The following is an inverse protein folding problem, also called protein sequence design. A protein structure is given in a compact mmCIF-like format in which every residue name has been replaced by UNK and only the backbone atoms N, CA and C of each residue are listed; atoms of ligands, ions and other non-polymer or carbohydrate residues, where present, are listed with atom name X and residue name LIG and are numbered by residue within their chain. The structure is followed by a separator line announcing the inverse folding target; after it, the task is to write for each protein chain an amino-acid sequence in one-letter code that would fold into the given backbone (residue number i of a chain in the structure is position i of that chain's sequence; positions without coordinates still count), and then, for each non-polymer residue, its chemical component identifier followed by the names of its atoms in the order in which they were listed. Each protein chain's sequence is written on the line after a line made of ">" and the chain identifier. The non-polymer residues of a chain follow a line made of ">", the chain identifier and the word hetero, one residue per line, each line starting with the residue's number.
data_IF_959689530606
#
_entry.id   IF_959689530606
#
_cell.length_a   1.000
_cell.length_b   1.000
_cell.length_c   1.000
_cell.angle_alpha   90.00
_cell.angle_beta   90.00
_cell.angle_gamma   90.00
#
_symmetry.space_group_name_H-M   'P 1'
#
loop_
_entity.id
_entity.type
_entity.pdbx_description
1 polymer ?
#
# COMPACT_ATOMS: atom_id res chain seq x y z
N UNK A 1 124.05 -5.31 143.22
CA UNK A 1 124.70 -5.12 144.19
C UNK A 1 123.87 -6.24 144.99
N UNK A 2 124.19 -6.88 145.66
CA UNK A 2 124.13 -8.00 146.77
C UNK A 2 123.44 -9.11 146.00
N UNK A 3 123.23 -10.44 146.64
CA UNK A 3 124.55 -10.60 146.96
C UNK A 3 124.17 -12.91 147.00
N UNK A 4 125.50 -13.45 147.40
CA UNK A 4 125.31 -14.85 147.95
C UNK A 4 124.58 -15.92 147.80
N UNK A 5 124.51 -17.35 148.33
CA UNK A 5 125.78 -18.32 148.43
C UNK A 5 125.04 -19.37 148.76
N UNK A 6 125.93 -20.82 148.30
CA UNK A 6 125.79 -22.26 148.66
C UNK A 6 125.32 -22.61 149.98
N UNK A 7 124.86 -23.70 149.61
CA UNK A 7 124.72 -24.66 150.86
C UNK A 7 123.59 -26.05 150.19
N UNK A 8 123.91 -27.13 150.31
CA UNK A 8 124.34 -27.85 151.19
C UNK A 8 124.94 -29.35 150.78
N UNK A 9 125.98 -29.84 150.80
CA UNK A 9 126.70 -30.96 150.54
C UNK A 9 125.94 -32.32 150.90
N UNK A 10 125.05 -32.03 152.08
CA UNK A 10 124.81 -33.31 152.42
C UNK A 10 123.40 -33.81 151.53
N UNK A 11 122.79 -33.11 150.85
CA UNK A 11 122.28 -33.10 150.08
C UNK A 11 122.88 -34.59 148.68
N UNK A 12 123.57 -34.08 148.27
CA UNK A 12 124.40 -34.83 147.41
C UNK A 12 124.91 -36.43 148.04
N UNK A 13 124.65 -36.54 149.05
CA UNK A 13 125.40 -37.77 149.84
C UNK A 13 124.16 -38.85 149.34
N UNK A 14 122.93 -38.27 150.26
CA UNK A 14 121.66 -38.72 150.23
C UNK A 14 121.08 -39.07 148.54
N UNK A 15 121.16 -37.88 147.76
CA UNK A 15 121.45 -38.74 146.50
C UNK A 15 122.16 -39.39 146.03
N UNK A 16 123.57 -39.74 146.20
CA UNK A 16 124.45 -40.73 146.10
C UNK A 16 124.31 -42.06 146.66
N UNK A 17 123.30 -42.12 147.55
CA UNK A 17 122.59 -43.53 148.53
C UNK A 17 121.61 -43.62 147.89
N UNK A 18 120.87 -42.68 147.29
CA UNK A 18 119.38 -43.21 146.48
C UNK A 18 119.74 -43.83 145.15
N UNK A 19 120.83 -42.92 144.51
CA UNK A 19 121.23 -43.62 143.14
C UNK A 19 121.90 -45.30 143.27
N UNK A 20 122.47 -45.71 144.47
CA UNK A 20 123.37 -46.54 144.52
C UNK A 20 121.60 -47.34 144.71
N UNK A 21 120.99 -47.41 145.69
CA UNK A 21 119.64 -48.33 145.43
C UNK A 21 119.10 -48.15 144.50
N UNK A 22 118.66 -47.31 143.49
CA UNK A 22 118.18 -47.48 142.07
C UNK A 22 119.03 -47.89 141.47
N UNK A 23 120.52 -48.11 141.02
CA UNK A 23 121.00 -49.08 140.25
C UNK A 23 121.03 -50.66 140.53
N UNK A 24 120.33 -50.73 141.83
CA UNK A 24 120.64 -52.27 142.12
C UNK A 24 119.37 -53.02 141.94
N UNK A 25 118.16 -52.11 141.54
CA UNK A 25 116.67 -52.72 141.22
C UNK A 25 116.63 -52.49 139.61
N UNK A 26 117.53 -52.21 139.08
CA UNK A 26 117.86 -52.45 137.23
C UNK A 26 118.70 -53.59 136.96
N UNK A 27 119.17 -54.54 137.57
CA UNK A 27 119.80 -55.50 137.58
C UNK A 27 118.60 -56.97 137.71
N UNK A 28 117.78 -57.37 136.46
CA UNK A 28 116.96 -58.89 136.38
C UNK A 28 115.60 -58.72 136.11
N UNK A 29 114.85 -57.76 135.09
CA UNK A 29 114.10 -58.53 134.57
C UNK A 29 114.14 -57.99 132.85
N UNK A 30 114.60 -58.61 132.37
CA UNK A 30 113.65 -59.43 131.11
C UNK A 30 112.71 -58.20 129.86
N UNK A 31 113.36 -58.42 129.11
CA UNK A 31 113.13 -58.03 127.56
C UNK A 31 111.34 -57.71 127.22
N UNK A 32 111.47 -56.27 126.99
CA UNK A 32 110.20 -55.96 126.20
C UNK A 32 111.17 -55.28 125.37
N UNK A 33 110.65 -55.25 123.72
CA UNK A 33 110.96 -54.58 122.19
C UNK A 33 110.54 -53.31 122.20
N UNK A 34 110.20 -52.58 123.63
CA UNK A 34 109.23 -51.58 123.94
C UNK A 34 109.77 -50.46 124.76
N UNK A 35 110.74 -51.06 125.85
CA UNK A 35 111.81 -50.15 126.04
C UNK A 35 112.94 -49.62 125.47
N UNK A 36 114.01 -50.43 124.57
CA UNK A 36 114.66 -49.91 123.42
C UNK A 36 113.55 -49.05 122.06
N UNK A 37 112.07 -49.94 121.95
CA UNK A 37 111.35 -49.32 120.55
C UNK A 37 110.92 -47.72 121.40
N UNK A 38 110.80 -47.13 123.20
CA UNK A 38 110.75 -46.02 123.84
C UNK A 38 111.96 -45.21 123.85
N UNK A 39 112.96 -46.00 123.76
CA UNK A 39 114.22 -44.90 123.89
C UNK A 39 114.49 -44.44 122.57
N UNK A 40 114.25 -45.57 121.16
CA UNK A 40 113.98 -44.65 119.76
C UNK A 40 112.86 -44.03 119.74
N UNK A 41 111.80 -44.13 120.13
CA UNK A 41 110.64 -43.04 119.92
C UNK A 41 111.08 -41.91 120.45
N UNK A 42 111.81 -42.14 121.83
CA UNK A 42 111.62 -41.04 122.73
C UNK A 42 113.05 -39.79 121.67
N UNK A 43 114.28 -40.48 121.40
CA UNK A 43 115.03 -40.14 120.43
C UNK A 43 114.15 -39.64 119.31
N UNK A 44 113.23 -40.20 118.83
CA UNK A 44 112.71 -39.41 117.53
C UNK A 44 111.58 -38.72 117.25
N UNK A 45 111.05 -38.49 118.90
CA UNK A 45 110.23 -37.66 119.17
C UNK A 45 111.02 -36.18 119.87
N UNK A 46 112.18 -36.82 120.27
CA UNK A 46 112.87 -35.25 121.14
C UNK A 46 113.88 -34.77 119.80
N UNK A 47 114.27 -35.83 118.56
CA UNK A 47 114.56 -35.06 117.18
C UNK A 47 113.54 -34.70 116.34
N UNK A 48 112.12 -35.09 116.19
CA UNK A 48 110.64 -34.06 116.01
C UNK A 48 110.31 -33.09 116.57
N UNK A 49 110.46 -33.18 118.01
CA UNK A 49 110.25 -32.02 119.00
C UNK A 49 111.45 -31.03 118.82
N UNK A 50 113.04 -31.22 118.58
CA UNK A 50 114.23 -30.59 118.03
C UNK A 50 113.81 -29.88 116.76
N UNK A 51 113.12 -30.73 115.89
CA UNK A 51 112.67 -29.92 114.34
C UNK A 51 111.13 -29.28 114.61
N UNK A 52 110.71 -29.45 115.66
CA UNK A 52 109.61 -28.14 116.12
C UNK A 52 110.04 -27.25 116.34
N UNK A 53 111.07 -26.15 115.78
CA UNK A 53 111.67 -24.92 116.15
C UNK A 53 110.41 -24.24 115.93
N UNK A 54 110.12 -22.91 116.29
CA UNK A 54 109.41 -21.66 116.01
C UNK A 54 108.68 -21.75 114.86
N UNK A 55 110.38 -21.26 114.10
CA UNK A 55 110.16 -21.66 112.21
C UNK A 55 110.08 -22.83 111.73
N UNK A 56 109.68 -23.99 112.37
CA UNK A 56 108.83 -24.93 111.21
C UNK A 56 108.03 -24.98 111.25
N UNK A 57 107.59 -24.95 112.37
CA UNK A 57 105.76 -24.55 113.00
C UNK A 57 105.08 -23.46 111.95
N UNK A 58 105.98 -22.41 112.15
CA UNK A 58 105.50 -21.26 111.09
C UNK A 58 105.85 -21.78 109.74
N UNK A 59 106.65 -22.45 109.12
CA UNK A 59 106.47 -22.67 107.91
C UNK A 59 105.22 -24.14 107.58
N UNK A 60 105.43 -24.71 108.32
CA UNK A 60 104.20 -25.81 107.94
C UNK A 60 102.33 -25.30 108.41
N UNK A 61 102.20 -23.91 109.16
CA UNK A 61 101.23 -23.58 109.36
C UNK A 61 101.51 -22.25 108.01
N UNK A 62 101.89 -22.15 107.37
CA UNK A 62 102.39 -21.38 106.15
C UNK A 62 102.17 -21.84 104.94
N UNK A 63 102.79 -23.13 105.08
CA UNK A 63 102.51 -23.87 103.88
C UNK A 63 100.65 -24.44 103.68
N UNK A 64 100.39 -24.90 104.53
CA UNK A 64 98.69 -25.13 105.21
C UNK A 64 98.14 -23.86 104.67
N UNK A 65 98.27 -22.51 104.95
CA UNK A 65 97.79 -21.34 104.53
C UNK A 65 98.08 -20.91 103.06
N UNK A 66 99.30 -21.79 102.56
CA UNK A 66 99.62 -21.74 101.23
C UNK A 66 98.49 -22.62 100.52
N UNK A 67 98.34 -23.84 100.96
CA UNK A 67 97.57 -24.63 100.41
C UNK A 67 96.07 -24.93 100.60
N UNK A 68 95.73 -24.17 101.16
CA UNK A 68 94.81 -23.79 101.74
C UNK A 68 94.16 -22.48 100.81
N UNK A 69 95.09 -21.24 100.79
CA UNK A 69 94.86 -20.64 100.07
C UNK A 69 94.65 -21.22 98.28
N UNK A 70 95.37 -22.06 97.57
CA UNK A 70 95.66 -22.68 96.76
C UNK A 70 94.57 -23.71 96.29
N UNK A 71 93.74 -24.29 97.39
CA UNK A 71 92.26 -25.07 96.84
C UNK A 71 91.35 -24.00 97.23
N UNK A 72 91.53 -22.80 97.79
CA UNK A 72 90.11 -22.13 97.84
C UNK A 72 90.38 -21.31 96.62
N UNK A 73 91.37 -20.82 95.99
CA UNK A 73 92.06 -20.22 94.56
C UNK A 73 91.39 -20.84 93.55
N UNK A 74 91.77 -22.32 93.52
CA UNK A 74 91.43 -23.38 92.41
C UNK A 74 89.73 -24.07 92.97
N UNK A 75 88.89 -23.39 93.91
CA UNK A 75 87.71 -23.48 93.83
C UNK A 75 87.21 -22.45 93.54
N UNK A 76 87.30 -21.29 93.38
CA UNK A 76 87.21 -20.35 93.07
C UNK A 76 87.32 -19.72 91.81
N UNK A 77 88.13 -20.37 90.96
CA UNK A 77 88.59 -20.71 89.44
C UNK A 77 87.71 -21.66 89.33
N UNK A 78 87.20 -22.60 89.58
CA UNK A 78 86.41 -23.85 89.28
C UNK A 78 84.94 -22.82 89.26
N UNK A 79 84.48 -22.72 90.28
CA UNK A 79 83.11 -21.94 90.57
C UNK A 79 83.19 -20.79 89.75
N UNK A 80 84.11 -19.77 89.30
CA UNK A 80 84.14 -18.89 88.58
C UNK A 80 84.06 -20.12 86.88
N UNK A 81 84.37 -20.63 86.42
CA UNK A 81 84.17 -21.63 84.97
C UNK A 81 83.26 -21.89 85.12
N UNK A 82 82.50 -22.67 86.24
CA UNK A 82 81.07 -23.04 86.08
C UNK A 82 80.16 -21.97 85.89
N UNK A 83 79.97 -20.94 87.10
CA UNK A 83 79.43 -19.46 86.39
C UNK A 83 79.51 -19.17 85.20
N UNK A 84 80.23 -19.01 84.51
CA UNK A 84 80.44 -18.77 83.15
C UNK A 84 80.31 -19.67 82.11
N UNK A 85 80.00 -20.99 82.21
CA UNK A 85 79.49 -22.04 82.14
C UNK A 85 77.82 -21.69 81.87
N UNK A 86 77.57 -21.49 83.39
CA UNK A 86 76.09 -21.29 83.78
C UNK A 86 75.67 -20.05 82.72
N UNK A 87 76.12 -18.97 82.61
CA UNK A 87 75.71 -18.07 82.52
C UNK A 87 75.82 -18.16 80.35
N UNK A 88 76.90 -18.70 80.18
CA UNK A 88 76.81 -18.92 78.53
C UNK A 88 75.88 -20.10 78.51
N UNK A 89 75.36 -21.12 78.91
CA UNK A 89 74.22 -21.76 78.39
C UNK A 89 72.70 -20.90 79.11
N UNK A 90 72.88 -20.14 80.07
CA UNK A 90 71.50 -19.54 79.78
C UNK A 90 71.27 -18.37 78.66
N UNK A 91 72.28 -17.54 78.01
CA UNK A 91 72.35 -16.95 76.91
C UNK A 91 71.90 -17.98 76.39
N UNK A 92 72.49 -18.86 75.37
CA UNK A 92 72.54 -20.00 74.82
C UNK A 92 70.86 -20.12 74.27
N UNK A 93 70.15 -20.77 75.74
CA UNK A 93 68.60 -20.91 75.81
C UNK A 93 68.05 -19.80 75.76
N UNK A 94 68.21 -18.70 75.93
CA UNK A 94 67.65 -17.11 75.60
C UNK A 94 68.10 -17.36 74.12
N UNK A 95 69.35 -16.88 73.52
CA UNK A 95 68.88 -17.56 71.95
C UNK A 95 67.82 -18.26 71.24
N UNK A 96 67.97 -19.59 71.73
CA UNK A 96 67.24 -21.00 71.07
C UNK A 96 66.18 -20.69 71.23
N UNK A 97 65.15 -19.73 72.70
CA UNK A 97 63.97 -19.33 72.65
C UNK A 97 63.66 -18.48 71.67
N UNK A 98 64.43 -16.93 71.61
CA UNK A 98 64.41 -16.34 70.39
C UNK A 98 64.12 -17.09 69.01
N UNK A 99 65.02 -17.83 68.38
CA UNK A 99 65.26 -18.57 67.52
C UNK A 99 63.91 -19.57 66.93
N UNK A 100 63.58 -20.03 68.06
CA UNK A 100 62.19 -20.82 68.28
C UNK A 100 60.73 -20.08 68.14
N UNK A 101 60.47 -18.72 68.60
CA UNK A 101 59.75 -17.92 68.29
C UNK A 101 60.05 -17.57 66.89
N UNK A 102 61.04 -17.02 66.12
CA UNK A 102 60.81 -16.84 64.86
C UNK A 102 60.77 -17.85 63.90
N UNK A 103 60.76 -18.91 64.02
CA UNK A 103 60.60 -20.07 63.23
C UNK A 103 59.05 -20.26 63.70
N UNK A 104 58.41 -20.41 64.54
CA UNK A 104 56.87 -20.36 64.64
C UNK A 104 56.44 -19.42 63.63
N UNK A 105 56.71 -18.17 64.11
CA UNK A 105 56.08 -17.38 63.31
C UNK A 105 56.15 -17.20 61.74
N UNK A 106 57.03 -17.61 61.39
CA UNK A 106 57.84 -17.89 59.98
C UNK A 106 57.08 -18.62 59.37
N UNK A 107 56.29 -20.27 60.68
CA UNK A 107 55.81 -21.00 60.08
C UNK A 107 54.60 -21.00 59.88
N UNK A 108 53.72 -19.90 60.57
CA UNK A 108 52.35 -19.40 61.01
C UNK A 108 52.59 -18.54 59.57
N UNK A 109 53.19 -17.68 59.43
CA UNK A 109 53.40 -16.94 57.99
C UNK A 109 53.34 -17.32 56.75
N UNK A 110 54.00 -18.65 56.68
CA UNK A 110 54.48 -20.01 55.77
C UNK A 110 52.40 -20.91 55.40
N UNK A 111 52.04 -21.29 56.76
CA UNK A 111 50.39 -21.85 56.71
C UNK A 111 50.02 -20.67 56.18
N UNK A 112 50.06 -19.67 56.27
CA UNK A 112 48.66 -18.06 55.59
C UNK A 112 49.30 -18.46 54.50
N UNK A 113 50.24 -18.03 53.93
CA UNK A 113 50.53 -17.86 52.72
C UNK A 113 50.19 -19.21 52.00
N UNK A 114 50.26 -20.09 52.48
CA UNK A 114 49.64 -21.52 51.83
C UNK A 114 47.93 -21.54 51.82
N UNK A 115 47.62 -21.30 52.57
CA UNK A 115 46.15 -21.38 52.72
C UNK A 115 45.58 -19.83 51.84
N UNK A 116 46.16 -18.46 52.02
CA UNK A 116 46.04 -17.95 51.07
C UNK A 116 45.96 -17.78 49.10
N UNK A 117 47.27 -19.40 48.94
CA UNK A 117 47.43 -19.14 47.36
C UNK A 117 46.54 -20.56 47.01
N UNK A 118 46.26 -21.41 48.23
CA UNK A 118 45.04 -22.13 47.53
C UNK A 118 43.66 -21.42 47.36
N UNK A 119 43.31 -20.64 47.88
CA UNK A 119 42.30 -19.55 47.83
C UNK A 119 41.91 -19.15 46.36
N UNK A 120 43.28 -18.66 46.78
CA UNK A 120 43.82 -17.51 45.23
C UNK A 120 43.37 -18.48 43.85
N UNK A 121 44.40 -19.96 44.07
CA UNK A 121 44.25 -21.24 42.99
C UNK A 121 42.63 -21.24 42.43
N UNK A 122 41.79 -21.84 43.52
CA UNK A 122 40.08 -22.15 43.56
C UNK A 122 39.53 -20.63 42.93
N UNK A 123 39.92 -19.36 43.35
CA UNK A 123 39.26 -18.23 42.55
C UNK A 123 39.49 -18.43 41.26
N UNK A 124 41.06 -18.15 41.03
CA UNK A 124 41.13 -18.65 39.28
C UNK A 124 40.22 -19.56 38.85
N UNK A 125 40.30 -20.68 39.12
CA UNK A 125 40.08 -21.68 38.39
C UNK A 125 38.53 -21.39 38.17
N UNK A 126 37.60 -20.85 39.50
CA UNK A 126 35.80 -20.41 39.64
C UNK A 126 35.92 -19.15 38.16
N UNK A 127 37.23 -18.08 37.93
CA UNK A 127 36.78 -17.38 37.21
C UNK A 127 37.30 -17.72 35.69
N UNK A 128 37.87 -19.16 35.75
CA UNK A 128 38.20 -19.81 34.00
C UNK A 128 37.25 -20.14 33.85
N UNK A 129 36.30 -20.74 34.89
CA UNK A 129 34.78 -21.88 34.46
C UNK A 129 34.02 -20.95 34.21
N UNK A 130 33.94 -19.52 34.94
CA UNK A 130 32.80 -18.92 34.20
C UNK A 130 33.04 -18.06 33.17
N UNK A 131 34.49 -17.76 32.97
CA UNK A 131 34.89 -17.25 31.59
C UNK A 131 34.13 -18.30 30.39
N UNK A 132 34.54 -19.56 30.51
CA UNK A 132 34.56 -20.66 29.42
C UNK A 132 33.47 -20.89 29.34
N UNK A 133 32.33 -20.98 30.27
CA UNK A 133 31.12 -21.22 30.35
C UNK A 133 30.18 -19.89 29.46
N UNK A 134 30.71 -18.09 29.77
CA UNK A 134 30.20 -17.89 29.29
C UNK A 134 30.13 -17.10 27.91
N UNK A 135 31.44 -18.09 27.71
CA UNK A 135 31.89 -17.70 25.77
C UNK A 135 31.45 -19.10 25.13
N UNK A 136 31.19 -20.36 25.95
CA UNK A 136 30.22 -20.98 25.37
C UNK A 136 28.92 -20.75 25.11
N UNK A 137 28.08 -19.90 26.15
CA UNK A 137 26.75 -19.58 26.44
C UNK A 137 26.46 -18.37 24.73
N UNK A 138 27.54 -17.17 24.60
CA UNK A 138 27.49 -16.64 23.88
C UNK A 138 27.90 -17.11 22.73
N UNK A 139 28.58 -18.28 22.17
CA UNK A 139 29.19 -18.81 21.07
C UNK A 139 27.99 -19.71 20.10
N UNK A 140 27.16 -20.54 21.17
CA UNK A 140 25.69 -20.96 20.90
C UNK A 140 24.81 -19.64 20.77
N UNK A 141 24.47 -18.80 21.38
CA UNK A 141 23.93 -18.11 21.60
C UNK A 141 23.97 -17.03 19.51
N UNK A 142 24.91 -16.94 19.36
CA UNK A 142 25.41 -16.49 18.45
C UNK A 142 25.39 -17.18 16.71
N UNK A 143 25.62 -18.98 16.88
CA UNK A 143 24.74 -19.55 15.95
C UNK A 143 23.22 -19.72 16.01
N UNK A 144 22.83 -20.18 17.11
CA UNK A 144 21.30 -19.86 17.10
C UNK A 144 20.58 -18.46 16.46
N UNK A 145 21.32 -17.07 16.87
CA UNK A 145 20.70 -16.08 16.04
C UNK A 145 21.30 -16.44 14.60
N UNK A 146 22.29 -16.49 14.04
CA UNK A 146 22.64 -16.41 12.83
C UNK A 146 21.87 -17.91 11.94
N UNK A 147 21.64 -18.60 12.87
CA UNK A 147 20.59 -19.77 12.17
C UNK A 147 19.47 -18.90 12.08
N UNK A 148 18.60 -18.40 12.71
CA UNK A 148 17.67 -18.27 12.52
C UNK A 148 17.41 -17.03 11.17
N UNK A 149 18.33 -16.33 11.59
CA UNK A 149 18.13 -14.82 10.59
C UNK A 149 18.29 -15.94 9.25
N UNK A 150 19.41 -16.31 9.28
CA UNK A 150 19.54 -17.05 7.96
C UNK A 150 18.15 -17.89 7.18
N UNK A 151 17.30 -18.69 8.40
CA UNK A 151 16.14 -19.43 8.18
C UNK A 151 15.18 -17.79 7.61
N UNK A 152 15.04 -16.93 8.37
CA UNK A 152 14.17 -15.83 7.95
C UNK A 152 14.41 -14.89 6.68
N UNK A 153 15.49 -15.08 6.21
CA UNK A 153 15.94 -14.34 4.89
C UNK A 153 15.47 -15.73 3.64
N UNK A 154 15.78 -16.70 4.02
CA UNK A 154 15.32 -17.95 2.93
C UNK A 154 14.08 -17.86 2.91
N UNK A 155 12.81 -17.52 4.18
CA UNK A 155 11.96 -17.58 3.87
C UNK A 155 11.50 -16.04 3.61
N UNK A 156 11.88 -15.09 3.58
CA UNK A 156 11.42 -13.90 3.10
C UNK A 156 11.90 -14.24 1.30
N UNK A 157 12.53 -14.35 0.99
CA UNK A 157 12.83 -14.26 -0.44
C UNK A 157 12.53 -15.52 -1.21
N UNK A 158 11.53 -16.28 -0.47
CA UNK A 158 10.87 -17.48 -1.09
C UNK A 158 9.59 -16.82 -1.12
N UNK A 159 8.98 -15.82 -0.12
CA UNK A 159 7.82 -15.51 -0.40
C UNK A 159 8.20 -14.32 -1.04
N UNK A 160 8.68 -13.35 -1.50
CA UNK A 160 9.55 -12.35 -2.31
C UNK A 160 9.24 -13.05 -3.78
N UNK A 161 9.60 -14.30 -4.10
CA UNK A 161 9.60 -14.51 -4.78
C UNK A 161 7.90 -15.60 -5.51
N UNK A 162 7.68 -15.85 -4.43
CA UNK A 162 6.04 -16.39 -4.84
C UNK A 162 5.03 -15.54 -5.01
N UNK A 163 5.03 -13.87 -4.33
CA UNK A 163 4.20 -12.77 -4.50
C UNK A 163 4.27 -12.38 -6.29
N UNK A 164 5.82 -12.04 -6.38
CA UNK A 164 6.07 -11.58 -7.88
C UNK A 164 5.78 -12.83 -8.93
N UNK A 165 5.79 -13.98 -8.60
CA UNK A 165 4.97 -14.77 -9.30
C UNK A 165 3.14 -14.88 -9.26
N UNK A 166 3.10 -14.55 -8.85
CA UNK A 166 1.63 -14.03 -8.25
C UNK A 166 1.23 -13.22 -9.16
N UNK A 167 2.28 -12.31 -8.87
CA UNK A 167 1.70 -10.44 -9.76
C UNK A 167 1.91 -10.53 -11.06
N UNK A 168 2.94 -11.36 -11.37
CA UNK A 168 3.31 -11.63 -12.82
C UNK A 168 2.10 -12.46 -13.38
N UNK A 169 1.72 -13.80 -13.13
CA UNK A 169 0.31 -14.38 -13.18
C UNK A 169 -0.90 -13.28 -13.55
N UNK A 170 -1.03 -12.85 -12.51
CA UNK A 170 -2.39 -11.82 -12.37
C UNK A 170 -2.52 -10.80 -13.56
N UNK A 171 -0.86 -9.99 -13.51
CA UNK A 171 -0.75 -9.01 -14.89
C UNK A 171 -1.08 -9.65 -16.43
N UNK A 172 -0.84 -11.08 -16.27
CA UNK A 172 -0.92 -11.85 -17.96
C UNK A 172 -2.53 -12.10 -18.33
N UNK A 173 -2.86 -12.50 -16.95
CA UNK A 173 -4.54 -12.62 -16.95
C UNK A 173 -5.19 -11.68 -17.71
N UNK A 174 -4.76 -10.43 -16.40
CA UNK A 174 -5.44 -9.19 -17.06
C UNK A 174 -5.00 -8.28 -18.60
N UNK A 175 -3.82 -8.70 -18.76
CA UNK A 175 -3.45 -7.84 -20.02
C UNK A 175 -3.84 -9.32 -21.07
N UNK A 176 -4.59 -10.17 -21.30
CA UNK A 176 -5.23 -11.43 -21.84
C UNK A 176 -6.88 -10.93 -21.96
N UNK A 177 -7.05 -10.91 -20.57
CA UNK A 177 -8.50 -10.87 -20.64
C UNK A 177 -8.54 -9.16 -21.54
N UNK A 178 -8.15 -8.25 -20.98
CA UNK A 178 -7.89 -6.83 -21.76
C UNK A 178 -8.40 -7.39 -23.23
N UNK A 179 -6.84 -7.71 -23.43
CA UNK A 179 -6.70 -7.95 -25.20
C UNK A 179 -8.00 -8.64 -25.80
N UNK A 180 -8.86 -9.69 -25.21
CA UNK A 180 -9.78 -10.37 -25.31
C UNK A 180 -10.92 -9.70 -25.45
N UNK A 181 -11.30 -9.03 -23.92
CA UNK A 181 -12.49 -7.85 -24.20
C UNK A 181 -12.25 -6.82 -25.08
N UNK A 182 -11.04 -6.33 -26.08
CA UNK A 182 -10.53 -5.22 -26.79
C UNK A 182 -11.29 -5.90 -28.49
N UNK A 183 -10.00 -7.47 -28.48
CA UNK A 183 -11.31 -7.44 -30.24
C UNK A 183 -12.09 -8.04 -29.90
N UNK A 184 -13.35 -8.17 -28.78
CA UNK A 184 -14.27 -9.05 -28.96
C UNK A 184 -15.58 -7.73 -29.26
N UNK A 185 -14.88 -6.29 -28.94
CA UNK A 185 -15.30 -5.24 -28.84
C UNK A 185 -15.40 -4.92 -30.32
N UNK A 186 -13.91 -4.69 -30.90
CA UNK A 186 -14.17 -4.55 -32.38
C UNK A 186 -14.44 -5.48 -33.24
N UNK A 187 -14.94 -6.21 -32.99
CA UNK A 187 -15.49 -7.57 -33.66
C UNK A 187 -17.00 -6.95 -34.06
N UNK A 188 -17.71 -6.83 -32.10
CA UNK A 188 -18.84 -6.40 -31.83
C UNK A 188 -19.12 -5.27 -33.00
N UNK A 189 -18.20 -4.16 -32.27
CA UNK A 189 -18.54 -2.87 -33.78
C UNK A 189 -18.68 -2.78 -35.30
N UNK A 190 -17.42 -3.69 -35.67
CA UNK A 190 -17.44 -3.88 -37.30
C UNK A 190 -18.67 -4.76 -37.86
N UNK A 191 -19.21 -5.78 -36.52
CA UNK A 191 -20.61 -6.68 -37.36
C UNK A 191 -21.63 -5.50 -37.07
N UNK A 192 -22.10 -4.73 -36.08
CA UNK A 192 -22.84 -3.98 -35.92
C UNK A 192 -23.05 -3.10 -36.86
N UNK A 193 -21.79 -2.51 -37.16
CA UNK A 193 -21.70 -1.33 -38.58
C UNK A 193 -21.67 -1.72 -40.33
N UNK A 194 -21.13 -3.43 -40.25
CA UNK A 194 -21.57 -4.08 -41.55
C UNK A 194 -23.21 -4.21 -41.49
N UNK A 195 -23.79 -4.61 -40.38
CA UNK A 195 -25.39 -4.38 -40.45
C UNK A 195 -25.76 -3.63 -41.03
N UNK A 196 -25.25 -2.47 -40.27
CA UNK A 196 -25.77 -1.08 -40.28
C UNK A 196 -25.63 -0.46 -41.97
N UNK A 197 -24.79 -0.83 -42.60
CA UNK A 197 -24.22 -0.59 -43.71
C UNK A 197 -25.35 -1.81 -44.70
N UNK A 198 -25.60 -2.78 -44.58
CA UNK A 198 -26.12 -3.62 -45.20
C UNK A 198 -27.80 -3.30 -45.19
N UNK A 199 -28.02 -2.46 -44.06
CA UNK A 199 -30.09 -2.23 -43.64
C UNK A 199 -30.14 -1.29 -44.76
N UNK A 200 -29.20 0.05 -44.50
CA UNK A 200 -29.45 1.25 -45.01
C UNK A 200 -29.32 1.00 -47.03
N UNK A 201 -27.95 0.68 -47.65
CA UNK A 201 -27.75 -0.06 -48.77
C UNK A 201 -29.25 -0.69 -48.93
N UNK A 202 -29.89 -1.82 -48.35
CA UNK A 202 -31.14 -2.27 -48.83
C UNK A 202 -32.26 -1.25 -48.78
N UNK A 203 -32.35 -0.59 -47.62
CA UNK A 203 -33.88 0.59 -47.51
C UNK A 203 -33.16 1.82 -48.85
N UNK A 204 -32.19 2.05 -49.28
CA UNK A 204 -31.89 2.71 -50.18
C UNK A 204 -32.50 2.38 -52.20
N UNK A 205 -32.28 0.74 -51.76
CA UNK A 205 -32.34 0.40 -53.17
C UNK A 205 -33.73 0.31 -53.34
N UNK A 206 -34.47 -0.36 -52.24
CA UNK A 206 -36.22 -0.45 -51.86
C UNK A 206 -36.64 0.74 -52.61
N UNK A 207 -36.14 2.00 -51.48
CA UNK A 207 -36.87 3.53 -51.51
C UNK A 207 -36.54 4.00 -53.11
N UNK A 208 -34.94 3.28 -53.99
CA UNK A 208 -34.73 3.89 -55.34
C UNK A 208 -35.96 2.89 -56.25
N UNK A 209 -36.11 1.58 -56.52
CA UNK A 209 -36.89 1.20 -56.82
C UNK A 209 -38.70 1.07 -56.64
N UNK A 210 -39.12 2.05 -55.60
CA UNK A 210 -40.35 2.48 -55.60
C UNK A 210 -40.42 3.61 -56.49
N UNK A 211 -39.72 4.62 -56.04
CA UNK A 211 -39.71 6.04 -56.53
C UNK A 211 -39.23 5.67 -58.23
N UNK A 212 -38.56 4.80 -58.75
CA UNK A 212 -38.30 4.42 -60.41
C UNK A 212 -39.90 4.31 -60.97
N UNK A 213 -40.41 2.83 -60.14
CA UNK A 213 -42.03 2.62 -60.33
C UNK A 213 -42.64 4.17 -60.92
N UNK A 214 -42.80 4.78 -59.69
CA UNK A 214 -43.68 6.56 -59.73
C UNK A 214 -43.09 6.89 -60.57
N UNK A 215 -41.84 7.32 -60.87
CA UNK A 215 -41.64 8.43 -62.16
C UNK A 215 -41.98 7.47 -63.23
N UNK A 216 -41.80 6.08 -63.80
CA UNK A 216 -42.18 5.88 -64.69
C UNK A 216 -43.85 5.42 -64.94
N UNK A 217 -44.42 5.15 -63.84
CA UNK A 217 -45.79 5.88 -64.21
C UNK A 217 -46.57 6.93 -64.35
N UNK A 218 -45.71 8.21 -63.95
CA UNK A 218 -46.15 9.80 -64.31
C UNK A 218 -45.78 9.74 -65.77
N UNK A 219 -44.59 9.38 -65.76
CA UNK A 219 -43.74 9.50 -67.46
C UNK A 219 -44.99 8.69 -68.73
N UNK A 220 -45.52 7.66 -68.24
CA UNK A 220 -46.15 7.12 -68.82
C UNK A 220 -47.75 8.10 -68.95
N UNK A 221 -48.27 8.47 -67.84
CA UNK A 221 -49.55 8.92 -67.96
C UNK A 221 -49.23 10.17 -68.56
N UNK A 222 -48.12 11.03 -68.68
CA UNK A 222 -47.87 12.38 -69.30
C UNK A 222 -47.68 12.09 -71.03
N UNK A 223 -47.09 10.97 -71.27
CA UNK A 223 -46.59 10.38 -72.36
C UNK A 223 -48.12 10.12 -73.15
N UNK A 224 -48.79 9.62 -72.45
CA UNK A 224 -50.59 8.94 -73.32
C UNK A 224 -50.95 10.74 -73.05
N UNK A 225 -51.09 11.28 -72.15
CA UNK A 225 -51.63 12.52 -72.50
C UNK A 225 -51.47 13.84 -72.94
N UNK A 226 -50.26 13.48 -73.34
CA UNK A 226 -49.56 14.53 -74.87
C UNK A 226 -49.99 14.69 -75.91
N UNK A 227 -50.59 13.45 -76.65
CA UNK A 227 -51.46 13.56 -77.87
C UNK A 227 -52.81 14.00 -77.80
N UNK A 228 -53.93 13.92 -76.76
CA UNK A 228 -54.85 14.55 -76.34
C UNK A 228 -54.22 16.00 -75.89
N UNK A 229 -54.05 16.56 -75.43
CA UNK A 229 -53.56 17.95 -75.02
C UNK A 229 -52.68 18.32 -76.27
N UNK A 230 -52.23 18.06 -77.71
CA UNK A 230 -52.18 18.67 -78.63
C UNK A 230 -53.58 18.40 -79.49
N UNK A 231 -54.31 17.99 -79.23
CA UNK A 231 -55.69 17.73 -80.39
C UNK A 231 -56.58 18.74 -79.84
N UNK A 232 -56.48 18.88 -77.99
CA UNK A 232 -57.01 19.97 -77.68
C UNK A 232 -56.47 21.46 -77.78
N UNK A 233 -55.12 21.13 -77.66
CA UNK A 233 -55.06 22.99 -78.14
C UNK A 233 -55.03 23.22 -79.35
N UNK A 234 -55.12 22.08 -80.61
CA UNK A 234 -55.59 22.60 -82.31
C UNK A 234 -56.97 22.77 -81.79
N UNK A 235 -57.80 21.97 -81.42
CA UNK A 235 -59.55 22.24 -81.13
C UNK A 235 -59.78 23.86 -80.79
N UNK A 236 -58.93 24.12 -79.43
CA UNK A 236 -59.15 25.71 -78.74
C UNK A 236 -58.61 26.90 -80.13
N UNK A 237 -57.07 26.26 -80.81
CA UNK A 237 -57.09 27.60 -81.52
C UNK A 237 -57.69 27.35 -82.81
N UNK A 238 -58.71 26.71 -83.43
CA UNK A 238 -59.49 26.61 -84.11
C UNK A 238 -61.01 27.10 -84.00
N UNK A 239 -61.51 26.73 -82.86
CA UNK A 239 -62.49 27.00 -82.49
C UNK A 239 -63.38 28.49 -83.08
N UNK A 240 -62.40 29.55 -82.79
CA UNK A 240 -62.88 30.81 -83.02
C UNK A 240 -63.10 31.02 -84.43
N UNK A 241 -61.87 30.34 -85.03
CA UNK A 241 -62.92 30.65 -86.75
C UNK A 241 -63.81 29.94 -87.09
N UNK A 242 -63.98 28.25 -86.61
CA UNK A 242 -65.22 27.61 -87.10
C UNK A 242 -66.59 28.68 -86.07
N UNK A 243 -66.23 29.20 -85.08
CA UNK A 243 -67.42 29.71 -84.33
C UNK A 243 -68.17 31.02 -85.32
N UNK A 244 -66.84 31.99 -85.50
CA UNK A 244 -66.86 33.05 -86.86
C UNK A 244 -67.83 32.54 -88.08
N UNK A 245 -67.42 30.76 -88.53
CA UNK A 245 -67.85 30.28 -89.71
C UNK A 245 -69.54 30.23 -89.18
N UNK A 246 -69.44 29.31 -88.63
CA UNK A 246 -70.80 29.11 -88.31
C UNK A 246 -72.07 30.01 -87.79
N UNK A 247 -71.45 31.58 -86.96
CA UNK A 247 -71.92 32.41 -87.02
C UNK A 247 -72.37 33.53 -88.44
N UNK A 248 -71.33 33.36 -89.24
CA UNK A 248 -71.48 34.33 -90.89
C UNK A 248 -72.56 33.10 -91.21
N UNK A 249 -72.80 31.67 -91.41
CA UNK A 249 -73.51 30.55 -92.01
C UNK A 249 -75.07 31.02 -91.61
N UNK A 250 -74.83 31.00 -90.14
CA UNK A 250 -76.19 31.09 -89.35
C UNK A 250 -77.48 32.33 -89.86
N UNK A 251 -76.08 33.42 -90.08
CA UNK A 251 -76.47 34.75 -90.00
C UNK A 251 -77.32 35.15 -91.64
N UNK A 252 -76.30 34.19 -92.77
CA UNK A 252 -76.46 34.01 -94.13
C UNK A 252 -77.84 32.78 -94.83
N UNK A 253 -77.84 32.69 -93.95
CA UNK A 253 -79.32 31.14 -93.79
C UNK A 253 -80.27 32.16 -93.15
N UNK A 254 -80.55 32.96 -91.90
CA UNK A 254 -81.34 33.75 -91.48
C UNK A 254 -82.04 34.91 -92.48
N UNK A 255 -81.13 35.37 -93.21
CA UNK A 255 -81.47 36.39 -94.01
C UNK A 255 -81.75 35.84 -95.07
N UNK A 256 -81.66 34.76 -95.47
CA UNK A 256 -82.27 34.36 -97.17
C UNK A 256 -83.44 33.86 -96.75
N UNK A 257 -83.62 32.99 -95.51
CA UNK A 257 -85.33 32.68 -95.25
C UNK A 257 -85.63 34.21 -95.18
N UNK A 258 -85.09 34.89 -94.03
CA UNK A 258 -86.17 36.55 -94.31
C UNK A 258 -86.70 36.91 -95.46
N UNK A 259 -85.69 37.25 -96.76
CA UNK A 259 -85.93 37.26 -97.88
C UNK A 259 -86.75 36.79 -98.58
N UNK A 260 -86.84 35.21 -98.70
CA UNK A 260 -87.79 34.11 -99.07
C UNK A 260 -89.01 34.36 -98.31
N UNK A 261 -89.45 34.42 -97.61
CA UNK A 261 -90.31 35.12 -96.77
C UNK A 261 -90.77 36.50 -97.08
N UNK A 262 -90.39 37.20 -97.18
CA UNK A 262 -90.49 38.69 -97.87
C UNK A 262 -91.12 38.76 -99.22
N UNK A 263 -90.21 38.10 -99.88
CA UNK A 263 -90.21 37.59 -101.08
C UNK A 263 -92.23 37.15 -101.46
N UNK A 264 -92.19 35.76 -100.75
CA UNK A 264 -93.47 35.44 -100.70
C UNK A 264 -94.72 36.06 -99.90
N UNK A 265 -94.51 37.00 -99.18
CA UNK A 265 -95.48 37.88 -98.78
C UNK A 265 -95.65 38.82 -99.73
N UNK A 266 -94.22 39.48 -100.28
CA UNK A 266 -94.85 40.65 -101.62
C UNK A 266 -95.51 40.04 -102.35
N UNK A 267 -95.60 38.78 -103.21
CA UNK A 267 -95.57 38.05 -104.15
C UNK A 267 -97.55 37.84 -104.07
N UNK A 268 -97.50 37.29 -102.62
CA UNK A 268 -98.65 37.13 -102.33
C UNK A 268 -99.72 38.41 -102.33
N UNK A 269 -98.86 39.61 -101.49
CA UNK A 269 -99.99 40.51 -101.27
C UNK A 269 -99.49 41.01 -102.91
N UNK A 270 -99.62 41.47 -103.47
CA UNK A 270 -99.14 41.89 -105.16
C UNK A 270 -100.35 40.74 -105.88
N UNK A 271 -100.68 39.64 -105.74
CA UNK A 271 -101.74 38.86 -106.39
C UNK A 271 -102.90 39.13 -105.54
N UNK A 272 -102.77 39.04 -104.27
CA UNK A 272 -104.24 39.47 -104.02
C UNK A 272 -104.48 41.24 -104.07
N UNK A 273 -103.26 41.99 -104.00
CA UNK A 273 -103.79 43.13 -104.93
C UNK A 273 -104.51 43.47 -106.61
N UNK A 274 -103.97 42.45 -107.14
CA UNK A 274 -104.21 41.92 -108.53
C UNK A 274 -105.59 41.37 -108.29
N UNK A 275 -106.19 40.63 -107.58
CA UNK A 275 -107.20 40.06 -107.54
C UNK A 275 -108.22 40.78 -107.00
N UNK A 276 -107.69 41.64 -106.14
CA UNK A 276 -108.99 42.62 -105.76
C UNK A 276 -109.10 43.69 -106.82
N UNK A 277 -108.59 44.39 -107.76
CA UNK A 277 -108.14 45.25 -108.50
C UNK A 277 -109.49 44.52 -109.87
N UNK A 278 -109.00 43.26 -110.47
CA UNK A 278 -110.16 42.40 -111.34
C UNK A 278 -111.54 42.25 -110.54
N UNK A 279 -111.05 41.99 -109.45
CA UNK A 279 -113.06 42.00 -108.85
C UNK A 279 -113.39 43.34 -108.78
N UNK A 280 -112.73 44.16 -108.89
CA UNK A 280 -113.32 46.08 -109.14
C UNK A 280 -113.86 46.23 -110.47
N UNK A 281 -112.87 45.91 -110.87
CA UNK A 281 -113.32 45.99 -112.39
C UNK A 281 -114.23 45.35 -113.22
N UNK A 282 -114.30 44.02 -112.88
CA UNK A 282 -115.59 43.34 -113.08
C UNK A 282 -116.98 43.84 -112.48
N UNK A 283 -116.57 44.22 -110.93
CA UNK A 283 -117.86 44.90 -110.36
C UNK A 283 -118.04 46.56 -111.69
N UNK A 284 -117.41 47.25 -111.68
CA UNK A 284 -117.32 48.71 -112.28
C UNK A 284 -117.94 48.03 -113.89
N UNK A 285 -117.36 47.06 -114.68
CA UNK A 285 -118.09 46.83 -116.15
C UNK A 285 -119.52 46.11 -115.61
N UNK A 286 -119.60 44.94 -114.82
CA UNK A 286 -121.28 44.85 -114.30
C UNK A 286 -122.36 46.11 -114.52
N UNK A 287 -121.36 46.86 -113.41
CA UNK A 287 -122.57 48.46 -113.00
C UNK A 287 -122.48 49.24 -114.59
N UNK A 288 -121.68 49.29 -115.37
CA UNK A 288 -121.52 49.88 -116.90
C UNK A 288 -122.79 49.10 -117.26
N UNK A 289 -122.80 47.78 -117.23
CA UNK A 289 -123.65 47.08 -118.37
C UNK A 289 -125.02 46.73 -117.77
N UNK A 290 -125.51 47.31 -116.52
CA UNK A 290 -126.69 48.11 -115.85
C UNK A 290 -126.91 49.15 -116.27
N UNK A 291 -125.97 50.03 -116.30
CA UNK A 291 -126.21 51.65 -116.39
C UNK A 291 -126.83 51.56 -117.97
N UNK A 292 -125.86 50.49 -119.05
CA UNK A 292 -126.34 50.44 -120.42
C UNK A 292 -127.68 50.12 -120.52
N UNK A 293 -128.40 49.00 -120.08
CA UNK A 293 -129.41 48.59 -120.01
C UNK A 293 -130.77 49.59 -119.24
N UNK A 294 -129.98 50.47 -118.53
CA UNK A 294 -131.25 51.19 -117.50
C UNK A 294 -131.27 52.59 -118.80
N UNK A 295 -130.11 52.61 -119.52
CA UNK A 295 -130.39 53.81 -120.62
C UNK A 295 -130.90 53.23 -121.99
N UNK A 296 -131.09 51.93 -122.11
CA UNK A 296 -131.68 51.73 -123.45
C UNK A 296 -133.42 51.21 -122.49
N UNK A 297 -133.49 50.78 -121.64
CA UNK A 297 -134.73 51.16 -120.77
C UNK A 297 -135.73 52.57 -120.93
N UNK A 298 -134.62 53.32 -120.55
CA UNK A 298 -135.04 54.97 -120.76
C UNK A 298 -135.28 55.06 -122.36
N UNK A 299 -134.10 54.90 -122.91
CA UNK A 299 -134.98 55.07 -124.55
C UNK A 299 -135.90 54.58 -124.64
N UNK A 300 -136.33 53.37 -124.34
CA UNK A 300 -137.60 52.65 -124.57
C UNK A 300 -138.50 53.26 -124.14
N UNK A 301 -138.78 53.96 -122.77
CA UNK A 301 -139.55 54.16 -122.27
C UNK A 301 -139.92 55.49 -122.45
N UNK A 302 -138.85 56.51 -122.89
CA UNK A 302 -138.67 57.63 -123.52
C UNK A 302 -139.86 57.52 -124.88
N UNK A 303 -139.51 56.28 -125.56
CA UNK A 303 -140.03 56.30 -127.39
C UNK A 303 -141.55 55.74 -127.21
N UNK A 304 -141.80 54.73 -125.85
CA UNK A 304 -143.06 54.50 -125.41
C UNK A 304 -144.22 55.76 -124.94
N UNK A 305 -143.32 57.20 -124.27
CA UNK A 305 -143.73 58.33 -124.02
C UNK A 305 -144.07 58.96 -124.88
N UNK A 306 -143.09 58.90 -125.96
CA UNK A 306 -143.75 59.92 -127.17
C UNK A 306 -144.46 59.13 -128.30
N UNK A 307 -144.79 57.74 -127.91
CA UNK A 307 -145.86 57.28 -128.91
C UNK A 307 -147.11 57.40 -128.27
N UNK A 308 -147.37 57.41 -126.46
CA UNK A 308 -148.46 58.00 -126.04
C UNK A 308 -148.68 59.36 -126.16
N UNK A 309 -147.33 60.26 -126.05
CA UNK A 309 -147.81 61.58 -126.22
C UNK A 309 -148.38 61.46 -127.91
N UNK A 310 -148.31 61.29 -129.03
CA UNK A 310 -148.66 61.30 -130.27
C UNK A 310 -150.10 61.03 -130.34
N UNK A 311 -150.28 59.50 -129.07
CA UNK A 311 -151.42 58.93 -129.12
C UNK A 311 -152.70 59.96 -128.41
N UNK A 312 -151.93 60.38 -128.00
CA UNK A 312 -152.93 61.60 -126.76
C UNK A 312 -153.64 62.63 -127.46
N UNK A 313 -152.21 63.30 -128.41
CA UNK A 313 -152.52 64.25 -129.80
C UNK A 313 -153.51 63.81 -130.51
N UNK A 314 -153.17 62.99 -131.10
CA UNK A 314 -154.44 61.91 -132.45
C UNK A 314 -155.87 62.66 -131.30
N UNK A 315 -155.51 61.78 -130.16
CA UNK A 315 -156.78 61.42 -129.95
C UNK A 315 -157.86 62.84 -129.27
N UNK A 316 -157.07 63.89 -128.65
CA UNK A 316 -157.72 65.10 -129.01
C UNK A 316 -157.66 65.68 -129.99
N UNK A 317 -157.19 65.60 -131.03
CA UNK A 317 -157.79 65.89 -132.61
C UNK A 317 -158.73 65.53 -133.30
N UNK A 318 -158.73 64.06 -132.91
CA UNK A 318 -159.99 63.53 -133.00
C UNK A 318 -161.31 63.69 -132.26
N UNK A 319 -160.89 64.28 -131.19
CA UNK A 319 -162.38 65.04 -130.40
C UNK A 319 -162.72 66.30 -130.53
N UNK A 320 -162.46 66.91 -131.57
CA UNK A 320 -162.34 68.14 -131.41
C UNK A 320 -163.37 68.81 -133.04
N UNK A 321 -163.24 68.19 -133.57
CA UNK A 321 -163.66 68.11 -135.41
C UNK A 321 -165.46 67.21 -135.56
N UNK A 322 -165.95 66.55 -134.50
CA UNK A 322 -167.44 66.23 -135.23
C UNK A 322 -168.52 66.75 -134.39
N UNK A 323 -168.37 67.61 -133.90
CA UNK A 323 -169.87 68.63 -133.53
C UNK A 323 -170.49 69.58 -134.59
N UNK A 324 -171.07 69.15 -135.81
CA UNK A 324 -172.69 70.23 -136.56
C UNK A 324 -172.90 68.73 -137.54
N UNK A 325 -174.05 68.50 -137.44
CA UNK A 325 -175.06 68.12 -138.34
C UNK A 325 -174.41 67.82 -140.05
N UNK A 326 -175.06 66.74 -140.29
CA UNK A 326 -175.17 66.44 -142.13
C UNK A 326 -175.06 64.71 -141.94
#
# INVERSE_FOLDING_TARGET
>A
MNRFVAKDSTDRLLTFQRILADRKDMSLKIATKQEEADKEKNKQILQTAASYTVDNIVKGLAELQLEFGGIVNGLSEKLSKETSKLDELKRAIEVETQNLQELQQIRIVADILYILNQEHQEKLKLIEQGATTQQENLEKEITQTRKTGQQEQVEFETNLQYQNELLVKERQREVEEYQYRLAQTQKINADTYQLKKRTLEREIEEATQAKEKDWAEREKVLTEQQSLLGEYTKQIAAFPTELEEAIKKAREEAIKDVNQDAKVKADLFEKEWQAAKQSYELQVQSLEQVITRQIEQIENLTAQMQAAQQQAQELALRAFQNGTRG
#
